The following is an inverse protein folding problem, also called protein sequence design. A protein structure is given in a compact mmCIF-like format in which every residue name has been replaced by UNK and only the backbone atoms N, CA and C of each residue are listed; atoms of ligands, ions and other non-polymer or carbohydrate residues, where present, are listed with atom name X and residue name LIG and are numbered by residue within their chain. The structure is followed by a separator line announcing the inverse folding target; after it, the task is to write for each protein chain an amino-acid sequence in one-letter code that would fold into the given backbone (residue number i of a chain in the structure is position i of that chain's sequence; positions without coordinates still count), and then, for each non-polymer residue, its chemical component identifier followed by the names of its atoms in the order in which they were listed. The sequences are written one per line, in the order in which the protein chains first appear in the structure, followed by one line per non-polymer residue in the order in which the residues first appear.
data_IF_080571927529
#
_entry.id   IF_080571927529
#
_cell.length_a   1.000
_cell.length_b   1.000
_cell.length_c   1.000
_cell.angle_alpha   90.00
_cell.angle_beta   90.00
_cell.angle_gamma   90.00
#
_symmetry.space_group_name_H-M   'P 1'
#
loop_
_entity.id
_entity.type
_entity.pdbx_description
1 polymer ?
#
# COMPACT_ATOMS: atom_id res chain seq x y z
N UNK A 1 14.86 -12.78 -10.23
CA UNK A 1 15.80 -11.63 -10.17
C UNK A 1 16.06 -11.35 -8.73
N UNK A 2 17.32 -11.59 -8.33
CA UNK A 2 17.88 -10.75 -6.61
C UNK A 2 17.51 -9.32 -6.64
N UNK A 3 16.90 -8.79 -5.91
CA UNK A 3 16.92 -7.11 -5.50
C UNK A 3 18.01 -6.46 -5.26
N UNK A 4 17.88 -5.21 -6.42
CA UNK A 4 19.12 -4.38 -5.20
C UNK A 4 19.19 -3.87 -4.12
N UNK A 5 20.29 -3.69 -3.73
CA UNK A 5 20.59 -3.14 -2.24
C UNK A 5 19.67 -1.70 -2.10
N UNK A 6 19.35 -0.79 -2.47
CA UNK A 6 18.33 0.13 -2.72
C UNK A 6 16.59 -0.70 -2.46
N UNK A 7 16.62 -1.46 -3.34
CA UNK A 7 15.37 -1.91 -3.25
C UNK A 7 14.83 -2.63 -2.07
N UNK A 8 15.79 -3.11 -1.52
CA UNK A 8 16.16 -3.76 0.03
C UNK A 8 15.68 -3.09 1.04
N UNK A 9 16.36 -2.01 1.09
CA UNK A 9 16.28 -0.79 1.67
C UNK A 9 15.43 0.28 2.10
N UNK A 10 14.76 0.19 0.44
CA UNK A 10 13.05 0.66 0.43
C UNK A 10 11.99 0.13 1.23
N UNK A 11 12.37 -1.81 0.62
CA UNK A 11 11.33 -2.40 1.45
C UNK A 11 11.45 -2.57 3.18
N UNK A 12 12.48 -2.44 3.31
CA UNK A 12 12.71 -2.47 5.02
C UNK A 12 12.44 -1.34 5.81
N UNK A 13 12.68 -0.34 4.99
CA UNK A 13 11.71 1.11 5.55
C UNK A 13 10.32 1.40 5.69
N UNK A 14 9.99 0.72 4.15
CA UNK A 14 7.77 0.73 4.48
C UNK A 14 7.67 -0.35 5.04
N UNK A 15 8.47 -1.33 5.53
CA UNK A 15 7.72 -2.47 6.72
C UNK A 15 7.96 -1.80 7.80
N UNK A 16 8.85 -0.93 7.94
CA UNK A 16 8.91 -0.17 9.94
C UNK A 16 7.83 1.15 9.91
N UNK A 17 7.14 1.25 8.20
CA UNK A 17 6.75 2.38 8.58
C UNK A 17 5.19 1.75 8.77
N UNK A 18 4.75 1.09 8.09
CA UNK A 18 3.41 -0.01 8.56
C UNK A 18 3.36 -0.31 9.65
N UNK A 19 4.32 -0.92 10.46
CA UNK A 19 4.47 -1.38 12.02
C UNK A 19 4.39 0.11 12.48
N UNK A 20 4.68 1.12 12.37
CA UNK A 20 4.94 2.29 13.48
C UNK A 20 3.25 2.54 12.82
N UNK A 21 2.63 2.34 12.11
CA UNK A 21 1.48 2.95 11.92
C UNK A 21 -0.06 2.26 12.40
N UNK A 22 0.41 1.08 12.16
CA UNK A 22 -0.49 0.36 12.75
C UNK A 22 -0.21 0.40 14.43
N UNK A 23 0.88 0.48 15.16
CA UNK A 23 0.89 0.60 16.60
C UNK A 23 0.30 2.12 16.76
N UNK A 24 0.42 2.77 16.10
CA UNK A 24 -0.20 4.34 16.45
C UNK A 24 -2.03 4.01 16.08
N UNK A 25 -2.29 3.72 15.51
CA UNK A 25 -3.48 3.56 14.85
C UNK A 25 -4.37 2.49 15.72
N UNK A 26 -3.82 1.45 16.15
CA UNK A 26 -4.09 0.24 17.15
C UNK A 26 -3.63 -0.43 18.25
N UNK A 27 -3.57 0.47 18.66
CA UNK A 27 -2.57 -0.30 20.13
C UNK A 27 -2.90 -0.66 21.19
N UNK A 28 -3.97 -1.46 21.12
CA UNK A 28 -4.73 -2.50 21.95
C UNK A 28 -4.84 -3.42 20.54
N UNK A 29 -4.10 -3.81 19.92
CA UNK A 29 -4.12 -5.01 19.24
C UNK A 29 -2.66 -4.89 18.75
N UNK A 30 -3.04 -6.96 18.80
CA UNK A 30 -1.29 -7.61 18.44
C UNK A 30 -1.28 -7.42 16.87
N UNK A 31 -0.38 -6.96 15.90
CA UNK A 31 -0.71 -7.05 14.74
C UNK A 31 -0.64 -8.20 13.75
N UNK A 32 0.41 -9.44 14.93
CA UNK A 32 0.60 -10.37 13.80
C UNK A 32 2.08 -10.33 13.31
N UNK A 33 2.22 -11.22 12.67
CA UNK A 33 3.51 -11.41 11.55
C UNK A 33 2.99 -10.66 10.32
N UNK A 34 3.59 -10.12 9.51
CA UNK A 34 3.51 -8.81 8.59
C UNK A 34 3.87 -9.98 7.16
N UNK A 35 2.91 -10.51 6.67
CA UNK A 35 3.75 -11.56 5.49
C UNK A 35 3.32 -11.00 3.91
N UNK A 36 2.58 -10.16 3.76
CA UNK A 36 2.16 -9.49 2.59
C UNK A 36 1.35 -8.49 2.68
N UNK A 37 1.96 -7.47 1.97
CA UNK A 37 1.10 -5.96 1.77
C UNK A 37 1.19 -5.31 -0.09
N UNK A 38 0.68 -4.79 -0.09
CA UNK A 38 0.19 -4.03 -1.47
C UNK A 38 -0.01 -1.96 -0.73
N UNK A 39 0.66 -1.60 -1.61
CA UNK A 39 0.94 -0.26 -1.59
C UNK A 39 -0.09 0.41 -2.82
N UNK A 40 -1.29 0.85 -2.33
CA UNK A 40 -2.06 1.63 -3.59
C UNK A 40 -1.75 3.35 -3.29
N UNK A 41 -0.74 3.84 -4.06
CA UNK A 41 -0.65 5.27 -4.07
C UNK A 41 -0.86 6.00 -5.09
N UNK A 42 -1.91 7.54 -4.19
CA UNK A 42 -2.42 8.28 -5.52
C UNK A 42 -1.36 9.14 -5.00
N UNK A 43 -1.00 10.21 -6.56
CA UNK A 43 0.01 10.95 -6.00
C UNK A 43 -0.94 12.11 -7.18
N UNK A 44 -1.31 13.31 -6.61
CA UNK A 44 -1.64 14.82 -7.35
C UNK A 44 -0.50 15.51 -7.19
N UNK A 45 -0.37 15.52 -9.15
CA UNK A 45 1.05 16.80 -9.64
C UNK A 45 -0.25 17.90 -10.08
N UNK A 46 0.07 18.76 -10.61
CA UNK A 46 0.07 19.80 -11.44
C UNK A 46 0.82 19.76 -12.82
N UNK A 47 0.46 20.29 -13.78
CA UNK A 47 1.06 20.09 -14.59
C UNK A 47 1.83 21.60 -15.00
N UNK A 48 3.14 21.75 -15.31
CA UNK A 48 4.16 23.04 -15.63
C UNK A 48 3.64 23.75 -16.35
N UNK A 49 3.18 23.17 -17.49
CA UNK A 49 2.54 24.44 -18.69
C UNK A 49 1.50 25.17 -18.30
N UNK A 50 0.29 24.52 -18.16
CA UNK A 50 -1.18 24.79 -18.20
C UNK A 50 -2.10 24.90 -16.64
N UNK A 51 -0.80 24.21 -15.54
CA UNK A 51 -1.38 24.25 -13.87
C UNK A 51 -2.98 22.97 -13.39
N UNK A 52 -2.69 22.62 -15.01
CA UNK A 52 -3.98 21.26 -14.88
C UNK A 52 -3.48 20.38 -14.26
N UNK A 53 -4.25 19.91 -13.10
CA UNK A 53 -4.08 18.67 -12.30
C UNK A 53 -3.71 17.35 -12.75
N UNK A 54 -2.82 16.96 -12.57
CA UNK A 54 -2.62 15.11 -13.27
C UNK A 54 -2.56 14.12 -11.67
N UNK A 55 -2.83 12.96 -11.89
CA UNK A 55 -3.13 12.23 -10.93
C UNK A 55 -2.30 10.62 -11.54
N UNK A 56 -1.49 10.59 -11.00
CA UNK A 56 -1.15 9.59 -10.95
C UNK A 56 -1.07 8.16 -9.79
N UNK A 57 -1.62 6.92 -10.34
CA UNK A 57 -2.07 6.33 -9.54
C UNK A 57 -0.79 4.51 -9.74
N UNK A 58 -0.40 4.21 -8.56
CA UNK A 58 0.53 3.25 -8.01
C UNK A 58 0.13 1.92 -7.56
N UNK A 59 0.23 0.75 -7.84
CA UNK A 59 -0.19 -0.58 -6.95
C UNK A 59 1.50 -1.07 -6.82
N UNK A 60 2.24 -0.98 -5.46
CA UNK A 60 3.19 -1.83 -5.28
C UNK A 60 3.22 -2.68 -4.75
N UNK A 61 3.27 -4.11 -5.10
CA UNK A 61 3.83 -5.29 -4.17
C UNK A 61 5.05 -5.01 -3.40
N UNK A 62 4.75 -5.42 -2.07
CA UNK A 62 6.12 -5.88 -1.51
C UNK A 62 7.23 -6.73 -1.88
N UNK A 63 6.69 -7.58 -2.73
CA UNK A 63 7.61 -8.56 -3.97
C UNK A 63 7.07 -8.38 -5.06
N UNK A 64 7.67 -8.14 -6.01
CA UNK A 64 8.02 -8.30 -7.56
C UNK A 64 7.71 -9.14 -7.79
N UNK A 65 7.37 -10.52 -7.74
CA UNK A 65 6.47 -11.74 -7.68
C UNK A 65 5.20 -12.15 -6.96
N UNK A 66 4.55 -10.98 -5.82
CA UNK A 66 2.83 -11.51 -5.71
C UNK A 66 2.19 -12.01 -6.97
N UNK A 67 2.14 -12.93 -7.00
CA UNK A 67 1.00 -13.74 -7.96
C UNK A 67 -0.83 -12.20 -8.61
N UNK A 68 -0.83 -12.53 -9.69
CA UNK A 68 -1.54 -11.47 -9.59
C UNK A 68 -3.05 -11.75 -9.12
N UNK A 69 -3.45 -12.70 -9.03
CA UNK A 69 -4.25 -13.41 -8.35
C UNK A 69 -4.44 -13.08 -6.40
N UNK A 70 -3.15 -12.82 -5.94
CA UNK A 70 -3.19 -12.63 -4.77
C UNK A 70 -3.33 -10.94 -4.88
N UNK A 71 -2.77 -10.48 -5.66
CA UNK A 71 -2.46 -9.01 -5.82
C UNK A 71 -4.10 -8.65 -5.71
N UNK A 72 -4.88 -9.08 -6.97
CA UNK A 72 -6.47 -8.78 -6.76
C UNK A 72 -7.52 -9.07 -5.93
N UNK A 73 -7.00 -10.06 -5.00
CA UNK A 73 -7.54 -11.11 -3.38
C UNK A 73 -7.44 -9.25 -2.77
N UNK A 74 -5.88 -8.78 -2.66
CA UNK A 74 -5.66 -8.01 -1.09
C UNK A 74 -6.56 -7.02 -1.65
N UNK A 75 -6.63 -6.56 -2.73
CA UNK A 75 -7.11 -5.16 -3.28
C UNK A 75 -8.93 -5.48 -3.24
N UNK A 76 -9.30 -6.47 -3.60
CA UNK A 76 -10.86 -6.73 -3.70
C UNK A 76 -11.17 -6.79 -1.93
N UNK A 77 -10.35 -7.39 -1.34
CA UNK A 77 -10.66 -7.58 0.47
C UNK A 77 -10.90 -5.98 1.04
N UNK A 78 -9.79 -5.32 0.93
CA UNK A 78 -9.73 -3.75 0.65
C UNK A 78 -11.15 -2.65 0.34
N UNK A 79 -11.14 -3.42 -0.94
CA UNK A 79 -12.30 -2.27 -1.66
C UNK A 79 -13.90 -2.60 -0.96
N UNK A 80 -13.87 -4.23 -0.65
CA UNK A 80 -15.59 -4.51 0.25
C UNK A 80 -15.35 -3.96 0.88
N UNK A 81 -14.53 -4.28 2.30
CA UNK A 81 -14.41 -3.51 3.90
C UNK A 81 -14.74 -2.19 3.77
N UNK A 82 -13.97 -1.34 2.53
CA UNK A 82 -14.64 0.06 2.47
C UNK A 82 -15.82 0.42 2.04
N UNK A 83 -16.13 -0.43 1.01
CA UNK A 83 -17.39 -0.78 1.05
C UNK A 83 -18.83 -0.74 2.10
N UNK A 84 -18.40 -2.00 2.97
CA UNK A 84 -19.50 -1.78 4.22
C UNK A 84 -18.92 -0.86 5.16
N UNK A 85 -18.44 -0.05 5.24
CA UNK A 85 -17.82 1.05 6.21
C UNK A 85 -18.95 2.15 5.59
N UNK A 86 -18.78 2.84 4.12
CA UNK A 86 -19.84 3.60 3.54
C UNK A 86 -21.16 3.21 3.94
N UNK A 87 -21.05 2.11 3.95
CA UNK A 87 -22.67 1.52 4.14
C UNK A 87 -22.80 1.53 5.77
N UNK A 88 -22.29 1.60 6.60
CA UNK A 88 -22.03 1.73 8.13
C UNK A 88 -22.49 3.43 8.59
N UNK A 89 -22.12 4.49 7.43
CA UNK A 89 -21.96 5.59 7.50
C UNK A 89 -23.03 6.76 7.23
#
# INVERSE_FOLDING_TARGET
MTRSEEQREADEALTAAIERVWRAYYPDTEPGILMEYVVNARRRTFDEDDGSPLTSNATMPRDGNVPLDTLLGLQMFGALRTQAQIQQD
#
